data_IF_062974192460
#
_entry.id   IF_062974192460
#
_cell.length_a   1.000
_cell.length_b   1.000
_cell.length_c   1.000
_cell.angle_alpha   90.00
_cell.angle_beta   90.00
_cell.angle_gamma   90.00
#
_symmetry.space_group_name_H-M   'P 1'
#
loop_
_entity.id
_entity.type
_entity.pdbx_description
1 polymer ?
#
# COMPACT_ATOMS: atom_id res chain seq x y z
N UNK A 1 -1.08 5.19 3.77
CA UNK A 1 0.07 4.89 4.48
C UNK A 1 1.05 4.37 3.56
N UNK A 2 2.64 4.49 3.23
CA UNK A 2 2.86 3.69 2.40
C UNK A 2 4.24 2.75 2.96
N UNK A 3 4.54 1.81 2.37
CA UNK A 3 5.38 0.44 2.81
C UNK A 3 6.80 1.13 2.00
N UNK A 4 7.78 1.63 2.56
CA UNK A 4 9.16 1.66 1.68
C UNK A 4 9.98 0.45 2.37
N UNK A 5 10.10 -0.71 1.06
CA UNK A 5 10.76 -1.73 1.36
C UNK A 5 12.07 -1.79 0.28
N UNK A 6 13.40 -2.40 0.59
CA UNK A 6 14.41 -2.44 0.10
C UNK A 6 14.58 -4.26 0.04
N UNK A 7 15.03 -4.89 -1.12
CA UNK A 7 14.99 -6.04 -1.13
C UNK A 7 16.24 -6.78 0.02
N UNK A 8 17.12 -6.39 -0.26
CA UNK A 8 18.39 -6.75 0.49
C UNK A 8 18.05 -6.67 1.91
N UNK A 9 17.04 -6.09 2.39
CA UNK A 9 16.44 -6.16 3.84
C UNK A 9 16.08 -6.57 4.24
N UNK A 10 14.57 -6.60 3.41
CA UNK A 10 12.97 -7.44 3.95
C UNK A 10 13.29 -8.50 3.62
N UNK A 11 14.15 -9.30 2.43
CA UNK A 11 14.41 -10.21 1.95
C UNK A 11 15.29 -11.09 3.05
N UNK A 12 15.75 -11.00 3.60
CA UNK A 12 16.46 -11.46 4.89
C UNK A 12 15.43 -12.54 5.68
N UNK A 13 15.84 -13.87 5.65
CA UNK A 13 14.38 -14.90 6.25
C UNK A 13 13.88 -14.75 7.51
N UNK A 14 14.59 -13.66 8.60
CA UNK A 14 13.89 -13.44 9.60
C UNK A 14 13.16 -12.37 9.71
N UNK A 15 13.12 -11.77 8.49
CA UNK A 15 12.61 -10.83 8.56
C UNK A 15 11.07 -10.84 7.32
N UNK A 16 11.08 -11.51 6.47
CA UNK A 16 10.34 -11.99 5.47
C UNK A 16 9.37 -12.42 5.78
N UNK A 17 9.09 -13.32 6.74
CA UNK A 17 8.06 -13.92 7.69
C UNK A 17 7.04 -12.55 8.59
N UNK A 18 7.70 -11.70 8.68
CA UNK A 18 7.12 -10.66 9.24
C UNK A 18 6.25 -9.67 8.54
N UNK A 19 6.96 -9.59 7.11
CA UNK A 19 6.52 -8.65 5.99
C UNK A 19 5.05 -9.47 5.45
N UNK A 20 5.10 -11.27 5.42
CA UNK A 20 4.28 -11.59 4.89
C UNK A 20 2.72 -11.88 6.10
N UNK A 21 3.25 -11.87 7.59
CA UNK A 21 2.08 -11.72 8.16
C UNK A 21 1.72 -9.76 8.09
N UNK A 22 2.06 -9.24 7.96
CA UNK A 22 1.78 -7.53 7.65
C UNK A 22 0.73 -7.34 6.85
N UNK A 23 1.35 -8.23 5.62
CA UNK A 23 0.48 -7.97 4.26
C UNK A 23 -1.08 -8.76 4.75
N UNK A 24 -0.60 -10.16 4.45
CA UNK A 24 -1.86 -11.03 5.45
C UNK A 24 -2.91 -9.69 5.90
N UNK A 25 -2.23 -9.76 7.29
CA UNK A 25 -3.27 -8.65 7.93
C UNK A 25 -4.13 -7.88 7.42
N UNK A 26 -3.28 -6.62 6.35
CA UNK A 26 -3.23 -5.28 6.07
C UNK A 26 -4.52 -5.90 4.88
N UNK A 27 -4.27 -7.11 4.17
CA UNK A 27 -4.86 -7.41 3.14
C UNK A 27 -6.88 -8.11 3.41
N UNK A 28 -6.52 -8.27 4.86
CA UNK A 28 -8.05 -8.87 5.49
C UNK A 28 -9.25 -7.63 5.76
N UNK A 29 -8.27 -6.22 6.00
CA UNK A 29 -9.34 -5.42 6.57
C UNK A 29 -10.14 -5.28 5.44
N UNK A 30 -11.55 -4.95 5.82
CA UNK A 30 -12.19 -4.31 5.00
C UNK A 30 -12.37 -3.06 4.43
N UNK A 31 -11.82 -2.07 4.81
CA UNK A 31 -11.79 -0.81 4.34
C UNK A 31 -10.16 -0.54 4.14
N UNK A 32 -9.37 -1.51 3.67
CA UNK A 32 -7.81 -1.08 3.06
C UNK A 32 -8.10 -1.16 1.65
N UNK A 33 -7.71 0.13 0.61
CA UNK A 33 -7.37 0.11 -0.56
C UNK A 33 -5.62 -0.58 -0.79
N UNK A 34 -5.80 -1.88 -1.09
CA UNK A 34 -3.79 -2.63 -1.65
C UNK A 34 -3.94 -1.17 -3.14
N UNK A 35 -2.87 -0.62 -3.13
CA UNK A 35 -2.65 0.28 -4.58
C UNK A 35 -1.52 0.67 -4.57
N UNK A 36 -1.54 1.19 -5.64
CA UNK A 36 -0.45 1.55 -6.27
C UNK A 36 -0.06 3.41 -6.00
N UNK A 37 1.05 4.00 -6.02
CA UNK A 37 1.95 5.42 -6.13
C UNK A 37 0.74 5.91 -6.89
N UNK A 38 0.32 5.51 -8.24
CA UNK A 38 -0.18 6.38 -9.52
C UNK A 38 -1.27 5.89 -9.22
N UNK A 39 -1.96 5.01 -8.70
CA UNK A 39 -3.31 4.98 -9.05
C UNK A 39 -3.92 6.09 -7.98
N UNK A 40 -3.17 6.14 -6.82
CA UNK A 40 -3.91 7.28 -5.45
C UNK A 40 -3.19 8.40 -6.35
N UNK A 41 -2.37 8.53 -6.96
CA UNK A 41 -2.59 10.28 -7.73
C UNK A 41 -3.58 10.86 -8.53
N UNK A 42 -4.27 9.57 -9.16
CA UNK A 42 -5.16 9.32 -10.47
C UNK A 42 -6.43 9.60 -9.49
N UNK A 43 -6.79 9.03 -8.43
CA UNK A 43 -7.76 8.83 -7.33
C UNK A 43 -7.96 10.45 -7.19
N UNK A 44 -6.72 10.74 -6.70
CA UNK A 44 -6.69 12.55 -6.25
C UNK A 44 -7.29 13.20 -7.15
N UNK A 45 -6.65 13.52 -8.56
CA UNK A 45 -7.30 13.92 -9.25
C UNK A 45 -8.62 13.60 -9.74
N UNK A 46 -8.88 12.70 -9.90
CA UNK A 46 -10.57 13.00 -10.13
C UNK A 46 -11.11 12.71 -8.43
N UNK A 47 -10.93 13.05 -7.61
CA UNK A 47 -11.85 13.69 -7.03
C UNK A 47 -11.83 14.88 -6.13
N UNK A 48 -10.69 15.35 -6.11
CA UNK A 48 -10.57 16.99 -6.38
C UNK A 48 -10.90 17.49 -7.26
N UNK A 49 -10.62 17.30 -8.73
CA UNK A 49 -11.45 18.28 -9.49
C UNK A 49 -12.68 17.93 -10.18
N UNK A 50 -13.29 16.77 -9.54
CA UNK A 50 -15.02 16.57 -9.25
C UNK A 50 -15.46 17.82 -8.27
N UNK A 51 -14.67 18.21 -7.50
CA UNK A 51 -15.22 19.03 -6.13
C UNK A 51 -15.46 20.52 -6.62
N UNK A 52 -14.62 20.94 -7.87
CA UNK A 52 -14.43 22.10 -8.05
C UNK A 52 -15.22 22.32 -9.49
N UNK A 53 -15.99 21.47 -10.33
CA UNK A 53 -17.39 21.28 -11.26
C UNK A 53 -18.48 21.29 -10.91
#
# INVERSE_FOLDING_TARGET
>A
MALALHPFVIGQPFRAKYLDQALEFLAGQPDVWLTTSDEIAEHYRRTVSAEDA
#
